data_IF_807735701175
#
_entry.id   IF_807735701175
#
_cell.length_a   1.000
_cell.length_b   1.000
_cell.length_c   1.000
_cell.angle_alpha   90.00
_cell.angle_beta   90.00
_cell.angle_gamma   90.00
#
_symmetry.space_group_name_H-M   'P 1'
#
loop_
_entity.id
_entity.type
_entity.pdbx_description
1 polymer ?
#
# COMPACT_ATOMS: atom_id res chain seq x y z
N UNK A 1 14.06 -4.78 2.03
CA UNK A 1 13.25 -5.69 0.70
C UNK A 1 11.79 -5.18 0.99
N UNK A 2 11.11 -4.25 -0.06
CA UNK A 2 9.88 -3.95 0.07
C UNK A 2 9.00 -5.17 0.53
N UNK A 3 8.28 -4.58 1.57
CA UNK A 3 7.38 -5.18 2.45
C UNK A 3 6.16 -5.84 2.29
N UNK A 4 5.52 -4.89 0.86
CA UNK A 4 4.54 -5.29 0.63
C UNK A 4 4.79 -6.14 -1.24
N UNK A 5 3.95 -6.90 -1.61
CA UNK A 5 3.58 -7.07 -3.05
C UNK A 5 2.79 -7.08 -3.70
N UNK A 6 2.49 -7.03 -4.78
CA UNK A 6 1.49 -6.89 -5.31
C UNK A 6 0.14 -8.08 -5.53
N UNK A 7 -0.84 -7.78 -5.35
CA UNK A 7 -2.19 -9.09 -5.50
C UNK A 7 -1.89 -9.50 -3.78
N UNK A 8 -0.52 -8.87 -2.80
CA UNK A 8 -0.94 -9.02 -1.09
C UNK A 8 -2.01 -8.66 -0.81
N UNK A 9 -3.13 -9.39 0.04
CA UNK A 9 -4.13 -9.13 0.93
C UNK A 9 -3.57 -8.52 1.87
N UNK A 10 -3.60 -7.29 2.60
CA UNK A 10 -3.07 -7.06 4.09
C UNK A 10 -4.24 -6.33 4.78
N UNK A 11 -4.29 -6.45 6.20
CA UNK A 11 -5.25 -5.95 7.29
C UNK A 11 -4.86 -4.60 7.31
N UNK A 12 -5.65 -4.27 6.84
CA UNK A 12 -5.85 -2.39 6.76
C UNK A 12 -7.59 -2.37 6.68
N UNK A 13 -7.90 -1.19 7.29
CA UNK A 13 -9.15 -0.62 7.30
C UNK A 13 -9.39 -0.13 6.56
N UNK A 14 -10.42 -0.49 5.39
CA UNK A 14 -10.81 0.89 4.15
C UNK A 14 -11.62 1.91 4.97
N UNK A 15 -11.10 3.24 4.29
CA UNK A 15 -11.83 4.59 4.67
C UNK A 15 -12.86 5.02 3.96
N UNK A 16 -13.44 4.19 3.06
CA UNK A 16 -14.58 3.92 2.83
C UNK A 16 -16.09 3.23 3.02
N UNK A 17 -15.59 1.75 2.96
CA UNK A 17 -16.71 0.96 3.24
C UNK A 17 -16.17 0.54 4.77
N UNK A 18 -15.44 0.47 5.51
CA UNK A 18 -14.90 -0.15 6.58
C UNK A 18 -14.36 -1.19 6.72
N UNK A 19 -14.03 -1.93 5.52
CA UNK A 19 -14.12 -3.74 5.63
C UNK A 19 -12.46 -3.82 6.05
N UNK A 20 -11.71 -4.77 6.56
CA UNK A 20 -10.85 -4.55 7.43
C UNK A 20 -9.36 -5.32 6.61
N UNK A 21 -9.94 -5.64 4.90
CA UNK A 21 -8.80 -5.87 4.27
C UNK A 21 -8.29 -5.12 2.83
N UNK A 22 -7.29 -4.80 2.51
CA UNK A 22 -6.94 -4.04 1.20
C UNK A 22 -6.26 -5.34 0.59
N UNK A 23 -6.19 -5.14 -0.62
CA UNK A 23 -5.28 -6.02 -1.72
C UNK A 23 -4.31 -4.73 -2.47
N UNK A 24 -2.99 -5.28 -2.09
CA UNK A 24 -2.34 -4.17 -2.91
C UNK A 24 -1.64 -4.40 -4.32
N UNK A 25 -2.10 -3.79 -5.12
CA UNK A 25 -2.63 -2.87 -6.60
C UNK A 25 -1.05 -2.57 -7.22
N UNK A 26 -0.19 -1.77 -6.51
CA UNK A 26 0.78 -1.08 -7.46
C UNK A 26 2.37 -1.12 -6.21
N UNK A 27 3.05 -0.71 -6.24
CA UNK A 27 4.24 -0.60 -4.97
C UNK A 27 5.89 0.23 -6.54
N UNK A 28 5.28 1.43 -6.25
CA UNK A 28 6.25 2.36 -6.77
C UNK A 28 7.39 2.48 -5.79
N UNK A 29 8.60 2.24 -6.03
CA UNK A 29 9.72 3.04 -5.71
C UNK A 29 9.53 4.53 -6.25
N UNK A 30 10.31 5.59 -4.73
CA UNK A 30 10.56 6.77 -4.64
C UNK A 30 11.74 7.28 -3.96
N UNK A 31 13.06 7.88 -5.09
CA UNK A 31 13.50 7.51 -4.47
C UNK A 31 13.98 9.59 -4.01
N UNK A 32 14.34 9.97 -2.81
CA UNK A 32 14.63 10.82 -2.17
C UNK A 32 15.98 11.40 -2.25
N UNK A 33 16.77 12.34 -2.15
CA UNK A 33 18.13 12.79 -1.79
C UNK A 33 18.78 11.92 -1.09
N UNK A 34 18.50 11.47 -0.04
CA UNK A 34 19.36 11.06 1.12
C UNK A 34 18.46 9.49 0.93
N UNK A 35 17.65 9.56 0.69
CA UNK A 35 16.63 8.40 1.09
C UNK A 35 15.77 7.27 0.12
N UNK A 36 15.45 6.03 0.40
CA UNK A 36 14.67 5.22 -0.47
C UNK A 36 13.44 5.17 0.40
N UNK A 37 11.90 4.81 -0.32
CA UNK A 37 10.63 4.90 -0.19
C UNK A 37 10.21 4.51 -1.23
N UNK A 38 8.55 3.61 -0.40
CA UNK A 38 7.83 3.12 -1.66
C UNK A 38 6.70 3.41 -1.55
N UNK A 39 5.76 4.23 -2.52
CA UNK A 39 4.27 4.38 -2.39
C UNK A 39 3.66 3.01 -2.69
N UNK A 40 3.04 2.40 -1.82
CA UNK A 40 2.27 1.36 -2.14
C UNK A 40 0.96 1.55 -2.09
N UNK A 41 0.17 1.37 -3.26
CA UNK A 41 -1.35 1.57 -3.86
C UNK A 41 -2.14 0.01 -3.41
N UNK A 42 -2.97 0.60 -2.61
CA UNK A 42 -3.72 -0.18 -2.19
C UNK A 42 -5.47 -0.27 -2.90
N UNK A 43 -6.44 -1.56 -3.07
CA UNK A 43 -7.29 -1.19 -3.33
C UNK A 43 -8.66 -2.19 -2.09
N UNK A 44 -9.67 -1.82 -1.61
CA UNK A 44 -10.46 -2.52 -1.14
C UNK A 44 -11.42 -3.71 -2.36
N UNK A 45 -11.18 -4.93 -1.73
CA UNK A 45 -11.57 -5.76 -2.46
C UNK A 45 -13.41 -5.82 -2.74
N UNK A 46 -13.99 -4.99 -1.09
CA UNK A 46 -15.49 -5.09 -1.62
C UNK A 46 -16.10 -3.85 -2.32
N UNK A 47 -15.24 -2.85 -2.12
CA UNK A 47 -16.08 -1.44 -2.60
C UNK A 47 -15.29 -1.06 -3.78
N UNK A 48 -13.54 -1.71 -4.00
CA UNK A 48 -13.12 -0.85 -5.22
C UNK A 48 -12.12 0.63 -4.64
N UNK A 49 -12.75 1.07 -3.32
CA UNK A 49 -11.70 2.19 -3.10
C UNK A 49 -10.24 2.01 -2.95
N UNK A 50 -9.69 3.20 -3.89
CA UNK A 50 -8.19 3.09 -3.86
C UNK A 50 -7.67 3.97 -2.92
N UNK A 51 -6.57 3.28 -2.75
CA UNK A 51 -5.85 4.27 -1.05
C UNK A 51 -4.37 4.24 -1.32
N UNK A 52 -3.50 4.71 -1.04
CA UNK A 52 -2.13 4.97 -0.96
C UNK A 52 -1.79 5.36 0.16
N UNK A 53 -0.36 4.67 0.45
CA UNK A 53 1.31 5.32 1.70
C UNK A 53 1.91 5.15 1.27
N UNK A 54 3.02 6.05 1.83
CA UNK A 54 4.15 6.31 1.53
C UNK A 54 4.87 5.31 2.55
N UNK A 55 6.07 4.37 2.67
CA UNK A 55 6.53 3.39 3.38
C UNK A 55 7.83 3.32 3.39
N UNK A 56 9.29 4.02 4.50
CA UNK A 56 10.54 4.29 4.19
C UNK A 56 11.23 2.92 4.20
N UNK A 57 12.32 2.69 3.20
CA UNK A 57 12.93 1.10 2.78
C UNK A 57 13.56 0.83 4.75
N UNK A 58 14.14 1.93 5.53
CA UNK A 58 14.42 1.66 6.52
C UNK A 58 13.95 1.63 7.62
N UNK A 59 12.67 -0.05 7.71
CA UNK A 59 12.01 -0.01 8.93
C UNK A 59 11.87 -1.31 8.82
#
# INVERSE_FOLDING_TARGET
>A
MPKYQVGQVIQERCTSCYHHEKKVIKVVPKEFEDKMAYVVWTQCPECGTNDHKLIPNDS
#
